data_IF_700429878867
#
_entry.id   IF_700429878867
#
_cell.length_a   1.000
_cell.length_b   1.000
_cell.length_c   1.000
_cell.angle_alpha   90.00
_cell.angle_beta   90.00
_cell.angle_gamma   90.00
#
_symmetry.space_group_name_H-M   'P 1'
#
loop_
_entity.id
_entity.type
_entity.pdbx_description
1 polymer ?
#
# COMPACT_ATOMS: atom_id res chain seq x y z
N UNK A 1 -3.57 7.62 6.39
CA UNK A 1 -4.62 6.81 5.83
C UNK A 1 -3.59 6.38 5.06
N UNK A 2 -3.48 4.58 4.83
CA UNK A 2 -2.81 4.27 3.83
C UNK A 2 -3.43 3.19 3.03
N UNK A 3 -2.96 3.00 1.70
CA UNK A 3 -3.58 2.44 0.77
C UNK A 3 -2.31 1.44 0.08
N UNK A 4 -2.88 0.14 -0.79
CA UNK A 4 -2.35 -1.21 -1.39
C UNK A 4 -2.71 -1.30 -2.48
N UNK A 5 -2.16 -1.91 -3.60
CA UNK A 5 -2.03 -2.20 -4.82
C UNK A 5 -2.08 -3.77 -5.25
N UNK A 6 -3.22 -4.32 -6.03
CA UNK A 6 -2.51 -5.32 -6.42
C UNK A 6 -2.74 -5.77 -8.37
N UNK A 7 -2.29 -6.05 -9.08
CA UNK A 7 -2.28 -6.56 -10.34
C UNK A 7 -1.86 -7.77 -9.89
N UNK A 8 -3.97 -8.68 -10.74
CA UNK A 8 -3.68 -10.41 -10.51
C UNK A 8 -4.52 -10.79 -11.44
N UNK A 9 -4.23 -12.34 -11.76
CA UNK A 9 -4.22 -12.75 -13.18
C UNK A 9 -5.82 -13.43 -12.76
N UNK A 10 -6.76 -12.85 -11.95
CA UNK A 10 -7.91 -13.73 -11.15
C UNK A 10 -8.84 -12.99 -11.17
N UNK A 11 -10.03 -12.17 -11.26
CA UNK A 11 -11.66 -11.53 -10.64
C UNK A 11 -12.08 -12.19 -9.54
N UNK A 12 -11.51 -12.87 -8.63
CA UNK A 12 -11.83 -13.12 -6.93
C UNK A 12 -11.89 -11.65 -6.29
N UNK A 13 -12.79 -11.15 -6.02
CA UNK A 13 -12.64 -9.95 -4.82
C UNK A 13 -12.85 -10.29 -3.83
N UNK A 14 -13.33 -11.54 -3.63
CA UNK A 14 -12.61 -11.77 -1.63
C UNK A 14 -11.27 -12.35 -1.55
N UNK A 15 -10.59 -13.12 -2.18
CA UNK A 15 -9.31 -13.36 -2.39
C UNK A 15 -8.38 -12.34 -2.37
N UNK A 16 -9.02 -11.01 -3.37
CA UNK A 16 -8.35 -9.55 -3.63
C UNK A 16 -8.15 -9.25 -2.10
N UNK A 17 -9.47 -8.85 -1.71
CA UNK A 17 -9.84 -8.17 -0.67
C UNK A 17 -9.07 -8.87 0.81
N UNK A 18 -8.59 -9.95 1.05
CA UNK A 18 -7.96 -10.39 1.75
C UNK A 18 -6.33 -10.47 1.41
N UNK A 19 -6.35 -10.26 0.72
CA UNK A 19 -4.44 -10.04 0.37
C UNK A 19 -4.52 -8.47 0.26
N UNK A 20 -4.77 -7.79 -0.06
CA UNK A 20 -4.41 -6.36 0.66
C UNK A 20 -5.03 -6.04 1.55
N UNK A 21 -6.12 -6.52 2.67
CA UNK A 21 -6.09 -6.20 3.91
C UNK A 21 -4.77 -6.73 4.42
N UNK A 22 -4.77 -8.04 4.54
CA UNK A 22 -3.03 -8.37 5.12
C UNK A 22 -1.89 -7.19 4.88
N UNK A 23 -1.99 -6.69 3.40
CA UNK A 23 -0.65 -6.07 3.08
C UNK A 23 -1.13 -4.54 3.86
N UNK A 24 -2.57 -3.90 3.96
CA UNK A 24 -2.83 -3.09 4.59
C UNK A 24 -2.01 -3.49 5.98
N UNK A 25 -2.40 -4.51 6.76
CA UNK A 25 -2.04 -5.19 8.34
C UNK A 25 -0.59 -4.82 8.43
N UNK A 26 -0.20 -5.10 7.74
CA UNK A 26 1.85 -5.35 7.41
C UNK A 26 2.10 -3.86 7.85
N UNK A 27 1.62 -2.74 7.01
CA UNK A 27 2.27 -1.29 6.80
C UNK A 27 1.84 -0.66 8.21
N UNK A 28 0.39 -1.05 8.64
CA UNK A 28 0.27 -0.69 9.81
C UNK A 28 1.09 -0.71 11.24
N UNK A 29 1.41 -2.76 11.15
CA UNK A 29 2.46 -3.22 11.93
C UNK A 29 3.64 -2.19 11.95
N UNK A 30 3.75 -2.09 10.78
CA UNK A 30 5.55 -1.51 10.86
C UNK A 30 4.98 -0.08 10.97
N UNK A 31 4.41 0.87 10.93
CA UNK A 31 4.14 2.41 11.45
C UNK A 31 3.77 2.29 12.90
N UNK A 32 3.23 1.33 13.58
CA UNK A 32 2.78 1.43 14.79
C UNK A 32 1.31 1.68 14.73
N UNK A 33 0.98 1.76 13.75
CA UNK A 33 -0.38 2.49 13.61
C UNK A 33 -1.22 1.57 13.56
N UNK A 34 -2.60 1.87 14.13
CA UNK A 34 -3.86 1.15 14.24
C UNK A 34 -4.78 1.48 13.05
N UNK A 35 -5.61 0.54 12.09
CA UNK A 35 -6.49 0.26 10.91
C UNK A 35 -7.46 0.55 11.17
N UNK A 36 -8.53 1.55 10.53
CA UNK A 36 -10.14 1.05 10.99
C UNK A 36 -10.07 0.70 10.48
N UNK A 37 -10.66 -0.76 10.56
CA UNK A 37 -11.19 -1.42 9.28
C UNK A 37 -12.73 -1.60 9.04
N UNK A 38 -12.86 -0.52 9.51
CA UNK A 38 -14.83 -0.04 9.46
C UNK A 38 -14.47 0.99 7.89
N UNK A 39 -13.32 1.64 7.42
CA UNK A 39 -13.45 2.49 6.39
C UNK A 39 -12.66 2.06 5.40
N UNK A 40 -12.43 0.97 5.30
CA UNK A 40 -11.96 -0.01 4.01
C UNK A 40 -12.62 0.32 2.80
N UNK A 41 -11.72 0.53 1.60
CA UNK A 41 -12.72 0.59 0.60
C UNK A 41 -11.64 -0.03 -0.30
N UNK A 42 -12.11 -0.99 -1.20
CA UNK A 42 -11.93 -1.50 -2.00
C UNK A 42 -12.47 -0.89 -3.61
N UNK A 43 -11.14 -0.79 -4.20
CA UNK A 43 -11.56 -0.62 -6.04
C UNK A 43 -11.21 -1.30 -7.12
N UNK A 44 -12.07 -1.88 -7.77
CA UNK A 44 -11.71 -2.35 -8.77
C UNK A 44 -12.60 -3.91 -9.03
N UNK A 45 -12.57 -4.28 -10.30
CA UNK A 45 -11.09 -5.18 -10.84
C UNK A 45 -11.12 -3.63 -11.92
N UNK A 46 -9.86 -2.83 -12.08
CA UNK A 46 -9.75 -2.07 -13.17
C UNK A 46 -8.87 -2.94 -14.47
N UNK A 47 -9.47 -3.12 -15.20
CA UNK A 47 -9.02 -4.44 -16.23
C UNK A 47 -7.96 -3.66 -17.50
N UNK A 48 -6.98 -3.50 -17.03
CA UNK A 48 -5.69 -3.58 -18.00
C UNK A 48 -5.75 -4.18 -19.44
N UNK A 49 -5.64 -3.65 -20.35
CA UNK A 49 -5.05 -4.16 -21.84
C UNK A 49 -3.89 -5.41 -21.64
N UNK A 50 -4.29 -6.26 -22.29
CA UNK A 50 -3.56 -7.73 -21.76
C UNK A 50 -1.87 -7.19 -22.30
N UNK A 51 -0.94 -7.24 -21.78
CA UNK A 51 0.56 -7.92 -21.49
C UNK A 51 0.65 -9.22 -21.54
N UNK A 52 1.82 -9.17 -22.85
CA UNK A 52 2.09 -10.99 -23.33
C UNK A 52 1.31 -11.59 -23.20
N UNK A 53 -0.33 -11.08 -22.93
CA UNK A 53 -1.94 -12.23 -23.29
C UNK A 53 -2.49 -12.91 -21.83
N UNK A 54 -1.55 -12.10 -20.87
CA UNK A 54 -2.39 -12.40 -19.80
C UNK A 54 -3.29 -10.72 -19.53
N UNK A 55 -4.42 -10.83 -19.40
CA UNK A 55 -5.29 -9.86 -18.62
C UNK A 55 -5.25 -10.19 -17.33
N UNK A 56 -4.95 -8.67 -16.41
CA UNK A 56 -4.35 -8.61 -15.43
C UNK A 56 -5.51 -7.54 -15.03
N UNK A 57 -6.02 -7.87 -13.88
CA UNK A 57 -6.81 -6.95 -12.76
C UNK A 57 -6.22 -6.05 -11.51
N UNK A 58 -6.40 -5.15 -11.66
CA UNK A 58 -6.02 -4.28 -11.25
C UNK A 58 -7.03 -3.58 -9.89
N UNK A 59 -6.86 -3.68 -8.67
CA UNK A 59 -7.36 -3.27 -7.40
C UNK A 59 -6.28 -2.48 -6.60
N UNK A 60 -7.19 -1.65 -5.78
CA UNK A 60 -6.64 -0.58 -4.98
C UNK A 60 -7.43 -1.10 -3.61
N UNK A 61 -6.84 -1.03 -2.49
CA UNK A 61 -7.82 -0.62 -0.97
C UNK A 61 -7.03 0.22 -0.27
N UNK A 62 -7.66 1.17 0.30
CA UNK A 62 -7.21 2.41 1.15
C UNK A 62 -7.77 2.11 2.95
N UNK A 63 -7.70 2.48 4.14
CA UNK A 63 -8.05 1.92 4.87
C UNK A 63 -7.25 3.36 5.86
N UNK A 64 -8.65 4.37 6.78
CA UNK A 64 -7.76 5.07 7.55
C UNK A 64 -7.23 4.18 8.62
N UNK A 65 -5.97 5.38 9.22
CA UNK A 65 -5.21 4.67 10.23
C UNK A 65 -5.29 6.03 11.64
N UNK A 66 -5.13 5.48 13.14
CA UNK A 66 -5.15 6.34 14.01
C UNK A 66 -3.51 5.68 14.45
N UNK A 67 -3.21 6.79 15.50
CA UNK A 67 -2.01 6.15 16.56
C UNK A 67 -0.71 6.15 15.49
N UNK A 68 -0.57 6.35 14.45
CA UNK A 68 0.83 6.46 13.36
C UNK A 68 1.56 7.83 14.48
N UNK A 69 2.02 7.08 15.17
CA UNK A 69 3.33 7.55 15.74
C UNK A 69 4.41 8.15 14.89
N UNK A 70 4.99 9.38 14.75
CA UNK A 70 5.97 9.57 13.92
C UNK A 70 7.46 8.91 14.38
N UNK A 71 7.36 7.68 14.33
CA UNK A 71 8.38 7.07 14.40
C UNK A 71 9.13 6.13 13.84
N UNK A 72 9.89 7.17 12.89
CA UNK A 72 11.04 7.60 12.43
C UNK A 72 11.82 8.80 12.70
N UNK A 73 12.66 8.70 13.59
CA UNK A 73 13.24 10.00 14.23
C UNK A 73 14.18 10.22 13.22
N UNK A 74 14.27 10.99 12.58
CA UNK A 74 15.20 11.32 11.79
C UNK A 74 16.83 11.64 12.08
N UNK A 75 16.93 11.14 12.79
CA UNK A 75 18.67 10.91 13.89
C UNK A 75 19.02 9.43 13.55
N UNK A 76 18.24 8.88 13.04
CA UNK A 76 18.58 7.33 12.79
C UNK A 76 18.78 7.22 10.90
N UNK A 77 18.53 7.99 10.05
CA UNK A 77 18.76 8.05 8.36
C UNK A 77 20.42 7.64 8.61
N UNK A 78 20.34 8.33 8.96
CA UNK A 78 22.51 8.84 9.17
C UNK A 78 23.32 7.35 9.17
N UNK A 79 22.57 6.61 10.18
CA UNK A 79 23.29 5.47 10.62
C UNK A 79 23.38 4.28 9.48
N UNK A 80 22.37 4.21 8.26
CA UNK A 80 21.89 3.43 7.51
C UNK A 80 22.72 3.99 5.83
N UNK A 81 23.64 3.69 5.76
CA UNK A 81 24.33 3.82 4.49
C UNK A 81 24.03 2.85 2.94
N UNK A 82 24.27 3.23 1.91
CA UNK A 82 23.42 2.57 1.13
C UNK A 82 23.77 0.89 0.70
N UNK A 83 22.58 0.44 1.36
CA UNK A 83 22.67 -0.99 0.90
C UNK A 83 21.05 -1.02 0.53
N UNK A 84 21.27 -0.78 -1.37
CA UNK A 84 20.68 -0.94 -2.03
C UNK A 84 20.26 -2.41 -2.68
N UNK A 85 19.74 -3.44 -2.67
CA UNK A 85 19.71 -4.28 -3.77
C UNK A 85 18.53 -4.09 -4.35
N UNK A 86 18.70 -3.73 -5.40
CA UNK A 86 17.49 -3.57 -6.53
C UNK A 86 16.84 -5.06 -6.51
N UNK A 87 15.08 -4.57 -6.90
CA UNK A 87 14.69 -5.55 -7.66
C UNK A 87 12.92 -5.53 -6.77
N UNK A 88 11.66 -4.44 -7.12
CA UNK A 88 10.62 -5.10 -7.70
C UNK A 88 9.73 -3.74 -7.54
N UNK A 89 9.86 -2.80 -8.54
CA UNK A 89 8.57 -1.51 -8.38
C UNK A 89 7.66 -1.63 -7.81
N UNK A 90 7.30 -1.35 -6.76
CA UNK A 90 6.20 -0.87 -6.07
C UNK A 90 5.98 0.37 -5.61
N UNK A 91 5.27 0.94 -6.73
CA UNK A 91 5.59 2.70 -6.10
C UNK A 91 4.56 3.39 -5.68
N UNK A 92 4.74 3.45 -4.31
CA UNK A 92 4.34 3.51 -2.91
C UNK A 92 4.49 5.67 -3.25
N UNK A 93 3.11 6.44 -3.30
CA UNK A 93 2.81 7.07 -3.60
C UNK A 93 2.50 7.26 -2.20
N UNK A 94 3.16 8.57 -1.26
CA UNK A 94 2.62 9.04 -0.34
C UNK A 94 2.10 10.65 -0.38
N UNK A 95 1.30 10.96 -0.85
CA UNK A 95 0.84 12.11 -0.85
C UNK A 95 0.56 12.92 0.66
N UNK A 96 1.32 13.39 0.81
CA UNK A 96 1.40 14.85 1.95
C UNK A 96 0.64 15.83 1.64
N UNK A 97 0.16 16.41 2.06
CA UNK A 97 -0.79 17.72 1.93
C UNK A 97 0.03 18.81 2.42
N UNK A 98 0.43 19.52 1.64
CA UNK A 98 1.68 20.78 1.12
C UNK A 98 0.46 21.88 1.94
N UNK A 99 0.67 22.24 3.09
CA UNK A 99 0.15 23.75 3.77
C UNK A 99 0.78 25.23 3.22
N UNK A 100 0.46 25.47 2.58
CA UNK A 100 0.68 27.16 1.75
C UNK A 100 0.50 27.64 2.50
N UNK A 101 1.57 28.43 2.82
CA UNK A 101 2.02 29.67 4.00
C UNK A 101 3.02 30.94 3.27
#
# INVERSE_FOLDING_TARGET
>A
MYRAAAAVPFDDPDRVTAGLRGQLRVMAAAAGADPDWSTLRVQGPVRRGAHRGTRLSEWTATVVVTGASPAVDDRWIDALGPAVPRRMAATAEMTSPLVDR
#
